data_IF_808661252165
#
_entry.id   IF_808661252165
#
_cell.length_a   1.000
_cell.length_b   1.000
_cell.length_c   1.000
_cell.angle_alpha   90.00
_cell.angle_beta   90.00
_cell.angle_gamma   90.00
#
_symmetry.space_group_name_H-M   'P 1'
#
loop_
_entity.id
_entity.type
_entity.pdbx_description
1 polymer ?
#
# COMPACT_ATOMS: atom_id res chain seq x y z
N UNK A 1 28.40 -15.22 -14.02
CA UNK A 1 27.35 -14.05 -13.09
C UNK A 1 26.89 -13.82 -11.51
N UNK A 2 26.58 -15.30 -11.06
CA UNK A 2 26.29 -14.89 -9.99
C UNK A 2 27.25 -15.05 -9.06
N UNK A 3 29.07 -15.54 -9.27
CA UNK A 3 29.46 -14.88 -8.27
C UNK A 3 30.01 -13.40 -7.96
N UNK A 4 30.09 -12.63 -8.85
CA UNK A 4 30.56 -11.57 -8.72
C UNK A 4 29.90 -10.88 -7.67
N UNK A 5 28.73 -10.89 -7.84
CA UNK A 5 27.40 -10.14 -7.09
C UNK A 5 27.61 -10.38 -5.35
N UNK A 6 28.05 -11.48 -5.05
CA UNK A 6 28.04 -12.40 -3.94
C UNK A 6 29.34 -11.42 -3.05
N UNK A 7 30.34 -10.85 -4.19
CA UNK A 7 32.08 -10.81 -3.53
C UNK A 7 31.66 -9.36 -3.02
N UNK A 8 30.61 -8.39 -4.21
CA UNK A 8 30.60 -6.64 -3.97
C UNK A 8 30.15 -6.79 -2.68
N UNK A 9 28.80 -8.02 -2.29
CA UNK A 9 28.45 -7.54 -0.82
C UNK A 9 28.91 -7.94 0.41
N UNK A 10 30.22 -8.60 -0.23
CA UNK A 10 31.14 -8.66 1.61
C UNK A 10 31.74 -7.62 2.07
N UNK A 11 32.09 -6.73 1.05
CA UNK A 11 33.21 -5.82 1.19
C UNK A 11 33.04 -4.66 0.99
N UNK A 12 31.71 -4.02 1.23
CA UNK A 12 31.04 -2.84 1.18
C UNK A 12 29.83 -2.81 1.94
N UNK A 13 29.63 -1.62 3.31
CA UNK A 13 28.89 -1.44 4.21
C UNK A 13 27.92 -0.32 2.75
N UNK A 14 28.06 0.02 2.33
CA UNK A 14 27.71 1.27 1.12
C UNK A 14 26.80 0.58 0.00
N UNK A 15 27.11 -0.73 0.04
CA UNK A 15 26.11 -1.65 -1.32
C UNK A 15 24.67 -1.73 -0.81
N UNK A 16 24.62 -2.42 0.74
CA UNK A 16 22.90 -2.27 0.89
C UNK A 16 22.48 -0.93 1.12
N UNK A 17 22.73 0.31 1.06
CA UNK A 17 22.22 1.64 1.31
C UNK A 17 22.12 2.27 -0.23
N UNK A 18 22.44 1.47 -1.26
CA UNK A 18 22.34 1.67 -2.27
C UNK A 18 21.29 1.31 -3.22
N UNK A 19 21.23 -0.21 -2.29
CA UNK A 19 20.36 -0.89 -2.55
C UNK A 19 18.95 -0.71 -2.19
N UNK A 20 18.45 -0.28 -0.90
CA UNK A 20 17.94 0.46 -0.57
C UNK A 20 16.95 1.88 -1.48
N UNK A 21 17.98 2.27 -1.58
CA UNK A 21 17.74 3.59 -2.48
C UNK A 21 17.13 3.35 -3.90
N UNK A 22 17.87 2.30 -4.39
CA UNK A 22 17.47 2.32 -5.46
C UNK A 22 15.44 1.92 -5.18
N UNK A 23 15.17 0.97 -4.59
CA UNK A 23 14.45 0.44 -4.35
C UNK A 23 12.87 1.36 -3.94
N UNK A 24 13.38 2.15 -3.18
CA UNK A 24 12.63 3.30 -2.94
C UNK A 24 12.05 4.30 -3.99
N UNK A 25 13.04 4.62 -5.21
CA UNK A 25 12.91 5.56 -5.91
C UNK A 25 11.80 4.29 -6.75
N UNK A 26 12.04 3.14 -7.28
CA UNK A 26 11.48 2.40 -7.93
C UNK A 26 9.75 2.72 -7.08
N UNK A 27 10.07 2.42 -6.12
CA UNK A 27 8.17 2.70 -5.46
C UNK A 27 7.91 3.79 -5.41
N UNK A 28 8.49 4.88 -5.17
CA UNK A 28 8.05 6.54 -5.60
C UNK A 28 7.54 6.23 -6.58
N UNK A 29 8.04 6.39 -7.89
CA UNK A 29 8.04 6.18 -9.83
C UNK A 29 6.75 5.51 -9.53
N UNK A 30 6.57 4.62 -9.13
CA UNK A 30 5.55 3.57 -9.25
C UNK A 30 4.38 4.49 -8.47
N UNK A 31 4.38 5.30 -7.31
CA UNK A 31 3.18 5.27 -6.69
C UNK A 31 3.22 6.65 -7.58
N UNK A 32 4.00 7.43 -8.25
CA UNK A 32 3.31 8.82 -8.73
C UNK A 32 2.77 8.24 -10.39
N UNK A 33 2.85 7.60 -10.56
CA UNK A 33 2.30 6.64 -11.94
C UNK A 33 0.82 6.38 -11.79
N UNK A 34 0.28 6.32 -10.08
CA UNK A 34 -0.94 5.70 -10.17
C UNK A 34 -1.98 7.16 -10.37
N UNK A 35 -3.08 6.66 -10.57
CA UNK A 35 -4.89 8.25 -10.75
C UNK A 35 -4.64 8.28 -9.33
N UNK A 36 -4.96 9.77 -9.12
CA UNK A 36 -5.60 9.84 -7.61
C UNK A 36 -6.87 9.70 -7.71
N UNK A 37 -7.29 9.17 -6.41
CA UNK A 37 -8.56 8.81 -6.46
C UNK A 37 -9.41 9.57 -5.02
N UNK A 38 -10.80 9.40 -5.02
CA UNK A 38 -11.61 10.07 -4.22
C UNK A 38 -12.33 8.52 -3.76
N UNK A 39 -12.51 8.41 -2.30
CA UNK A 39 -13.11 7.27 -1.64
C UNK A 39 -14.85 8.57 -1.19
N UNK A 40 -15.52 7.88 -1.75
CA UNK A 40 -17.13 8.38 -0.77
C UNK A 40 -17.82 7.84 -0.17
N UNK A 41 -17.21 6.62 -0.15
CA UNK A 41 -18.09 5.56 1.23
C UNK A 41 -17.34 4.66 1.49
N UNK A 42 -16.90 5.50 2.29
CA UNK A 42 -16.30 4.73 3.48
C UNK A 42 -16.59 3.64 4.15
N UNK A 43 -17.75 4.08 4.59
CA UNK A 43 -18.71 2.70 5.03
C UNK A 43 -18.84 1.08 4.27
N UNK A 44 -18.23 1.43 3.02
CA UNK A 44 -18.48 -0.27 2.48
C UNK A 44 -17.16 -0.38 2.04
N UNK A 45 -16.16 -0.09 2.93
CA UNK A 45 -14.87 -0.81 2.79
C UNK A 45 -14.65 -2.08 3.38
N UNK A 46 -14.09 -3.55 3.15
CA UNK A 46 -14.67 -4.66 3.47
C UNK A 46 -12.75 -4.77 3.70
N UNK A 47 -12.72 -4.89 5.45
CA UNK A 47 -12.03 -4.94 6.31
C UNK A 47 -11.31 -6.86 6.15
N UNK A 48 -12.29 -7.61 5.89
CA UNK A 48 -11.57 -9.04 5.87
C UNK A 48 -11.53 -9.37 4.52
N UNK A 49 -11.03 -8.86 3.31
CA UNK A 49 -11.08 -9.71 1.88
C UNK A 49 -11.16 -11.11 1.78
N UNK A 50 -11.73 -12.03 1.14
CA UNK A 50 -11.11 -13.02 1.12
C UNK A 50 -10.24 -13.41 -0.08
N UNK A 51 -9.51 -14.92 -0.35
CA UNK A 51 -8.30 -14.84 -1.31
C UNK A 51 -8.79 -14.87 -2.58
N UNK A 52 -9.76 -14.65 -2.50
CA UNK A 52 -10.54 -14.32 -4.25
C UNK A 52 -10.64 -12.92 -4.95
N UNK A 53 -10.72 -12.47 -3.59
CA UNK A 53 -10.27 -10.51 -3.79
C UNK A 53 -9.08 -10.45 -3.68
N UNK A 54 -8.34 -10.79 -2.83
CA UNK A 54 -7.19 -10.32 -2.62
C UNK A 54 -6.67 -11.00 -3.73
N UNK A 55 -6.18 -11.76 -4.65
CA UNK A 55 -5.62 -12.26 -5.47
C UNK A 55 -5.91 -11.61 -6.96
N UNK A 56 -7.39 -11.04 -7.04
CA UNK A 56 -7.95 -9.86 -8.02
C UNK A 56 -7.14 -8.67 -7.63
N UNK A 57 -7.19 -8.21 -6.50
CA UNK A 57 -6.46 -6.95 -6.52
C UNK A 57 -4.86 -7.22 -6.10
N UNK A 58 -4.63 -8.18 -6.10
CA UNK A 58 -2.87 -8.81 -6.06
C UNK A 58 -2.43 -8.58 -7.98
N UNK A 59 -3.11 -9.02 -8.56
CA UNK A 59 -3.17 -8.90 -9.91
C UNK A 59 -3.28 -7.59 -10.59
N UNK A 60 -4.13 -6.92 -10.11
CA UNK A 60 -4.21 -6.12 -10.00
C UNK A 60 -2.68 -4.58 -10.43
N UNK A 61 -2.14 -4.93 -8.82
CA UNK A 61 -0.99 -3.68 -8.73
C UNK A 61 0.38 -4.42 -9.41
N UNK A 62 0.24 -5.72 -9.67
CA UNK A 62 1.54 -6.04 -10.45
C UNK A 62 1.50 -5.91 -11.97
N UNK A 63 0.04 -5.49 -12.32
CA UNK A 63 -0.39 -5.29 -13.62
C UNK A 63 -0.26 -3.78 -13.99
N UNK A 64 -0.50 -2.98 -13.04
CA UNK A 64 0.12 -1.76 -13.10
C UNK A 64 1.85 -1.41 -12.66
N UNK A 65 2.75 -1.99 -12.74
CA UNK A 65 3.86 -2.33 -12.32
C UNK A 65 4.20 -2.29 -10.94
N UNK A 66 3.44 -2.10 -10.31
CA UNK A 66 4.16 -2.50 -8.72
C UNK A 66 5.27 -3.45 -8.65
N UNK A 67 6.23 -2.53 -7.58
CA UNK A 67 7.33 -3.75 -7.30
C UNK A 67 6.82 -4.79 -6.50
N UNK A 68 7.43 -6.08 -6.63
CA UNK A 68 6.69 -7.33 -6.22
C UNK A 68 7.15 -7.34 -4.54
N UNK A 69 8.30 -6.84 -4.13
CA UNK A 69 8.35 -6.82 -2.74
C UNK A 69 7.47 -5.53 -2.20
N UNK A 70 7.06 -4.83 -2.53
CA UNK A 70 5.86 -3.16 -2.05
C UNK A 70 4.27 -4.59 -2.36
N UNK A 71 4.60 -5.04 -3.48
CA UNK A 71 3.31 -5.79 -3.85
C UNK A 71 2.86 -6.79 -2.46
N UNK A 72 3.85 -7.56 -2.57
CA UNK A 72 3.28 -8.58 -0.66
C UNK A 72 3.37 -7.64 0.25
N UNK A 73 3.87 -7.01 0.62
CA UNK A 73 3.60 -6.17 1.93
C UNK A 73 2.10 -5.36 1.70
N UNK A 74 1.81 -4.43 0.85
CA UNK A 74 0.68 -3.99 0.71
C UNK A 74 -0.19 -4.79 1.22
N UNK A 75 -0.46 -6.62 0.33
CA UNK A 75 -1.45 -7.06 0.22
C UNK A 75 -1.58 -7.83 1.58
N UNK A 76 -0.77 -7.71 2.50
CA UNK A 76 -0.39 -8.79 4.03
C UNK A 76 -1.04 -7.41 4.58
N UNK A 77 -1.01 -5.86 4.04
CA UNK A 77 -1.48 -4.84 4.69
C UNK A 77 -3.21 -4.59 3.91
N UNK A 78 -3.54 -5.36 3.38
CA UNK A 78 -4.61 -5.57 2.95
C UNK A 78 -6.22 -5.57 4.09
N UNK A 79 -5.75 -6.54 5.21
CA UNK A 79 -6.67 -6.83 5.78
C UNK A 79 -6.74 -6.22 7.54
N UNK A 80 -7.63 -6.33 7.98
CA UNK A 80 -7.77 -5.51 9.39
C UNK A 80 -6.77 -6.00 10.19
N UNK A 81 -6.11 -7.34 10.43
CA UNK A 81 -5.32 -8.11 11.09
C UNK A 81 -4.08 -7.46 11.22
N UNK A 82 -3.58 -6.63 10.31
CA UNK A 82 -2.43 -5.77 9.87
C UNK A 82 -2.71 -4.24 9.54
N UNK A 83 -3.76 -4.13 10.00
CA UNK A 83 -3.75 -2.50 9.61
C UNK A 83 -3.69 -1.52 10.88
N UNK A 84 -2.99 -0.71 10.91
CA UNK A 84 -3.03 -0.22 12.23
C UNK A 84 -3.90 0.42 13.34
N UNK A 85 -3.72 0.64 14.16
CA UNK A 85 -4.34 0.79 15.07
C UNK A 85 -5.95 1.66 14.89
N UNK A 86 -6.11 2.71 14.66
CA UNK A 86 -6.84 3.93 13.40
C UNK A 86 -7.95 3.07 12.68
N UNK A 87 -7.53 2.17 12.30
CA UNK A 87 -8.09 1.36 11.14
C UNK A 87 -8.65 -0.24 11.77
N UNK A 88 -8.28 -0.57 12.84
CA UNK A 88 -7.77 -2.21 13.30
C UNK A 88 -9.26 -2.73 13.69
N UNK A 89 -10.05 -2.00 14.33
CA UNK A 89 -11.35 -2.49 14.47
C UNK A 89 -12.88 -1.47 14.01
N UNK A 90 -14.04 -2.17 14.30
CA UNK A 90 -15.49 -1.75 13.74
C UNK A 90 -15.27 -0.19 14.22
N UNK A 91 -15.20 -0.80 16.24
CA UNK A 91 -15.60 0.37 16.57
C UNK A 91 -14.64 1.84 16.10
N UNK A 92 -13.12 1.82 16.13
CA UNK A 92 -12.21 2.53 15.32
C UNK A 92 -12.76 2.81 14.26
N UNK A 93 -13.24 2.14 13.60
CA UNK A 93 -13.39 3.16 12.22
C UNK A 93 -14.53 3.51 11.98
N UNK A 94 -15.49 3.28 12.73
CA UNK A 94 -17.13 4.53 12.61
C UNK A 94 -16.28 5.53 13.31
N UNK A 95 -15.30 5.66 14.40
CA UNK A 95 -15.33 6.99 14.72
C UNK A 95 -14.05 8.05 13.89
N UNK A 96 -12.88 6.96 13.44
CA UNK A 96 -12.23 7.60 12.38
C UNK A 96 -12.89 8.13 10.89
N UNK A 97 -14.15 7.73 10.56
CA UNK A 97 -14.81 7.67 9.46
C UNK A 97 -14.46 8.93 8.65
N UNK A 98 -14.71 10.58 9.70
CA UNK A 98 -14.34 11.84 8.44
C UNK A 98 -13.07 11.91 8.26
N UNK A 99 -12.17 11.16 9.48
CA UNK A 99 -10.88 11.01 9.56
C UNK A 99 -10.30 11.18 8.59
N UNK A 100 -10.86 9.89 7.21
CA UNK A 100 -10.24 9.15 6.20
C UNK A 100 -10.25 9.66 5.27
N UNK A 101 -11.29 10.66 4.78
CA UNK A 101 -11.18 11.62 3.82
C UNK A 101 -10.16 12.60 4.01
N UNK A 102 -9.06 13.04 4.54
CA UNK A 102 -8.09 13.22 4.92
C UNK A 102 -6.60 12.36 4.05
N UNK A 103 -6.78 10.97 3.92
CA UNK A 103 -5.90 10.32 3.09
C UNK A 103 -5.93 10.88 1.75
N UNK A 104 -4.52 10.85 1.06
CA UNK A 104 -4.33 10.91 -0.05
C UNK A 104 -4.38 9.42 -0.35
N UNK A 105 -5.32 9.24 -1.62
CA UNK A 105 -5.57 8.04 -2.14
C UNK A 105 -5.08 7.91 -3.60
N UNK A 106 -4.75 6.71 -3.93
CA UNK A 106 -4.41 6.21 -5.41
C UNK A 106 -5.05 5.32 -5.94
N UNK A 107 -5.45 4.92 -6.99
CA UNK A 107 -6.65 4.00 -7.43
C UNK A 107 -5.91 3.06 -7.73
N UNK A 108 -6.66 1.43 -7.23
CA UNK A 108 -6.15 0.39 -8.15
C UNK A 108 -6.55 0.56 -9.66
N UNK A 109 -5.93 0.20 -10.78
CA UNK A 109 -6.36 0.01 -11.67
C UNK A 109 -7.27 -0.92 -11.57
N UNK A 110 -8.72 -0.64 -12.12
CA UNK A 110 -9.92 -1.34 -12.57
C UNK A 110 -10.44 -2.25 -11.98
N UNK A 111 -10.49 -1.51 -10.23
CA UNK A 111 -10.71 -2.18 -9.19
C UNK A 111 -11.36 -1.05 -7.68
N UNK A 112 -12.38 -1.50 -7.39
CA UNK A 112 -12.94 -0.70 -6.38
C UNK A 112 -11.73 -0.64 -5.45
N UNK A 113 -10.64 -0.52 -5.39
CA UNK A 113 -9.55 -0.44 -4.43
C UNK A 113 -8.39 0.73 -4.07
N UNK A 114 -7.95 1.07 -3.47
CA UNK A 114 -6.84 2.04 -3.21
C UNK A 114 -6.22 1.75 -2.84
N UNK A 115 -4.72 2.60 -2.99
CA UNK A 115 -3.83 2.27 -2.12
C UNK A 115 -3.47 3.64 -1.55
N UNK A 116 -3.12 3.63 0.03
CA UNK A 116 -2.40 4.31 0.64
C UNK A 116 -1.37 4.41 0.93
N UNK A 117 -0.20 5.28 0.59
CA UNK A 117 1.07 4.87 0.49
C UNK A 117 1.60 6.04 1.64
N UNK A 118 2.36 5.43 2.33
CA UNK A 118 3.20 6.11 3.37
C UNK A 118 3.74 7.49 3.33
N UNK A 119 4.86 7.51 1.83
CA UNK A 119 5.45 8.77 1.39
C UNK A 119 4.32 9.49 1.04
N UNK A 120 3.42 9.22 1.08
CA UNK A 120 2.12 10.39 0.25
C UNK A 120 1.06 11.09 1.29
N UNK A 121 1.28 10.38 2.64
CA UNK A 121 0.09 10.63 3.58
C UNK A 121 1.35 11.09 5.07
N UNK A 122 2.46 12.17 5.19
CA UNK A 122 3.67 11.99 6.07
C UNK A 122 2.25 13.11 7.03
N UNK A 123 1.38 13.40 6.59
CA UNK A 123 -0.03 14.42 7.33
C UNK A 123 -0.86 13.79 8.05
N UNK A 124 -0.92 12.62 7.63
CA UNK A 124 -1.81 11.63 8.65
C UNK A 124 -0.73 10.94 9.79
N UNK A 125 -1.16 10.36 11.30
CA UNK A 125 -0.61 9.94 12.24
C UNK A 125 -0.38 8.75 12.08
N UNK A 126 0.77 8.38 12.54
CA UNK A 126 1.75 7.03 12.62
C UNK A 126 0.22 5.64 12.82
N UNK A 127 -0.79 6.12 13.59
CA UNK A 127 -2.13 4.91 13.53
C UNK A 127 -2.81 5.12 12.90
N UNK A 128 -2.40 5.68 11.47
CA UNK A 128 -3.40 5.63 10.45
C UNK A 128 -2.62 5.27 9.30
N UNK A 129 -1.47 4.64 8.87
CA UNK A 129 -0.77 4.41 8.03
C UNK A 129 0.09 3.80 8.63
N UNK A 130 0.87 2.66 7.28
CA UNK A 130 1.81 1.70 7.38
C UNK A 130 2.98 1.83 6.51
N UNK A 131 4.28 1.16 6.90
CA UNK A 131 5.46 1.45 5.58
C UNK A 131 4.92 -0.09 5.08
N UNK A 132 4.93 0.07 3.63
CA UNK A 132 4.95 1.14 2.96
C UNK A 132 3.77 1.65 2.40
N UNK A 133 2.86 0.96 2.69
CA UNK A 133 1.54 1.53 2.37
C UNK A 133 0.52 0.53 2.62
N UNK A 134 -0.83 1.11 2.72
CA UNK A 134 -1.94 0.21 2.91
C UNK A 134 -2.78 -0.14 1.80
N UNK A 135 -3.42 -0.92 1.88
CA UNK A 135 -4.80 -1.47 0.35
C UNK A 135 -5.73 -1.34 1.25
N UNK A 136 -6.68 -0.76 0.52
CA UNK A 136 -8.16 -0.51 1.56
C UNK A 136 -8.99 -0.77 0.24
N UNK A 137 -9.87 -1.77 0.14
CA UNK A 137 -11.01 -2.64 -0.81
C UNK A 137 -12.22 -1.84 -0.55
N UNK A 138 -13.06 -1.71 -1.54
CA UNK A 138 -14.15 -1.26 -1.17
C UNK A 138 -15.40 -2.24 -2.36
N UNK A 139 -16.21 -2.13 -1.67
CA UNK A 139 -17.59 -2.83 -2.59
C UNK A 139 -17.99 -1.79 -3.63
N UNK A 140 -17.82 -0.53 -3.37
CA UNK A 140 -18.17 0.85 -4.35
C UNK A 140 -18.23 1.83 -3.43
N UNK A 141 -17.96 3.16 -4.51
CA UNK A 141 -17.95 4.18 -4.07
C UNK A 141 -16.30 4.81 -4.23
N UNK A 142 -15.54 4.09 -5.13
CA UNK A 142 -14.12 5.22 -5.58
C UNK A 142 -14.42 5.59 -6.87
N UNK A 143 -13.93 6.86 -7.17
CA UNK A 143 -13.60 7.76 -8.18
C UNK A 143 -12.30 8.06 -8.60
#
# INVERSE_FOLDING_TARGET
MQECIRAVRLANPSVPAVVESLEQDETIRWANSLQRARVTRWGGMISTPDSVLQTMVRRALSESGCPPHVTAELMENAHERRWPTGLSTLETRQSNRRYYENYVCKRIPGKQAVVVMAIDNPHMNDDMVLEPGLVMIFAHGIE
#
